data_IF_793328932403
#
_entry.id   IF_793328932403
#
_cell.length_a   1.000
_cell.length_b   1.000
_cell.length_c   1.000
_cell.angle_alpha   90.00
_cell.angle_beta   90.00
_cell.angle_gamma   90.00
#
_symmetry.space_group_name_H-M   'P 1'
#
loop_
_entity.id
_entity.type
_entity.pdbx_description
1 polymer ?
#
# COMPACT_ATOMS: atom_id res chain seq x y z
N UNK A 1 -18.53 3.90 -7.44
CA UNK A 1 -17.49 4.49 -8.30
C UNK A 1 -16.70 3.62 -8.80
N UNK A 2 -16.15 3.76 -9.93
CA UNK A 2 -15.26 3.38 -10.88
C UNK A 2 -13.51 3.40 -10.21
N UNK A 3 -13.45 2.25 -9.82
CA UNK A 3 -11.89 2.04 -9.51
C UNK A 3 -10.97 2.13 -10.45
N UNK A 4 -9.86 3.57 -10.90
CA UNK A 4 -9.13 3.98 -12.08
C UNK A 4 -8.02 3.49 -11.62
N UNK A 5 -7.19 3.02 -10.80
CA UNK A 5 -5.69 2.63 -10.79
C UNK A 5 -4.85 1.95 -9.92
N UNK A 6 -3.60 1.34 -9.92
CA UNK A 6 -3.62 0.27 -9.19
C UNK A 6 -1.97 1.31 -8.26
N UNK A 7 -1.68 0.42 -6.66
CA UNK A 7 -0.87 1.08 -5.85
C UNK A 7 0.08 -0.05 -5.91
N UNK A 8 1.51 0.34 -6.32
CA UNK A 8 2.80 -0.29 -6.35
C UNK A 8 3.40 0.24 -4.82
N UNK A 9 3.60 -0.15 -4.25
CA UNK A 9 4.16 -0.55 -2.23
C UNK A 9 5.82 -1.36 -2.77
N UNK A 10 6.81 -0.69 -2.29
CA UNK A 10 7.70 -1.21 -2.16
C UNK A 10 9.02 -0.28 -0.85
N UNK A 11 9.39 -1.17 -0.14
CA UNK A 11 10.64 -0.83 0.54
C UNK A 11 12.27 -0.93 0.40
N UNK A 12 12.90 -0.17 0.62
CA UNK A 12 14.10 0.26 0.59
C UNK A 12 14.97 0.84 1.31
N UNK A 13 16.16 0.18 1.60
CA UNK A 13 17.30 0.02 2.76
C UNK A 13 16.94 -1.25 3.79
N UNK A 14 17.70 -0.94 5.17
CA UNK A 14 17.94 -2.09 5.65
C UNK A 14 16.39 -2.50 6.97
N UNK A 15 15.47 -3.57 6.65
CA UNK A 15 14.49 -3.28 7.63
C UNK A 15 14.59 -2.74 9.04
N UNK A 16 13.54 -2.32 9.53
CA UNK A 16 13.55 -1.41 10.96
C UNK A 16 12.32 -2.46 11.34
N UNK A 17 12.09 -2.56 12.91
CA UNK A 17 11.16 -3.25 13.66
C UNK A 17 9.74 -2.78 13.64
N UNK A 18 9.61 -1.67 12.85
CA UNK A 18 8.18 -0.87 12.41
C UNK A 18 7.91 -0.59 11.12
N UNK A 19 8.94 -1.45 10.63
CA UNK A 19 8.36 -0.97 9.13
C UNK A 19 6.89 -1.86 8.26
N UNK A 20 7.04 -2.73 8.82
CA UNK A 20 5.70 -2.88 8.66
C UNK A 20 4.21 -2.18 9.36
N UNK A 21 4.21 -1.48 10.38
CA UNK A 21 3.15 -0.61 10.60
C UNK A 21 3.28 0.67 9.61
N UNK A 22 4.24 1.03 8.75
CA UNK A 22 3.95 1.99 7.56
C UNK A 22 3.06 1.04 6.73
N UNK A 23 3.57 -0.41 6.24
CA UNK A 23 3.09 -0.94 5.34
C UNK A 23 1.65 -1.10 5.47
N UNK A 24 0.93 -1.41 7.10
CA UNK A 24 -0.21 -1.50 7.43
C UNK A 24 -1.04 -0.41 6.92
N UNK A 25 -0.65 1.06 7.63
CA UNK A 25 -1.31 2.13 7.04
C UNK A 25 -1.44 2.39 5.76
N UNK A 26 -0.19 2.14 5.03
CA UNK A 26 -0.89 2.84 3.70
C UNK A 26 -1.59 1.46 2.90
N UNK A 27 -1.99 0.00 3.51
CA UNK A 27 -2.31 -0.41 2.71
C UNK A 27 -4.28 -0.64 3.29
N UNK A 28 -4.67 -0.09 4.84
CA UNK A 28 -5.66 0.00 5.57
C UNK A 28 -6.41 1.41 4.59
N UNK A 29 -5.61 2.24 4.30
CA UNK A 29 -6.10 3.45 3.93
C UNK A 29 -6.05 2.78 1.99
N UNK A 30 -5.18 2.40 1.17
CA UNK A 30 -5.78 2.08 0.05
C UNK A 30 -7.11 0.93 -0.17
N UNK A 31 -7.33 0.47 0.63
CA UNK A 31 -8.75 -0.42 1.04
C UNK A 31 -9.67 0.43 1.07
N UNK A 32 -9.59 1.13 1.48
CA UNK A 32 -10.55 2.67 1.92
C UNK A 32 -11.09 3.83 0.51
N UNK A 33 -9.92 3.70 -0.40
CA UNK A 33 -9.76 4.50 -1.64
C UNK A 33 -10.87 3.69 -2.80
N UNK A 34 -11.83 4.38 -2.95
CA UNK A 34 -12.31 3.14 -4.19
C UNK A 34 -12.30 3.87 -5.64
N UNK A 35 -11.08 4.39 -5.75
CA UNK A 35 -9.73 4.83 -6.66
C UNK A 35 -9.05 3.44 -6.92
N UNK A 36 -8.66 2.92 -6.16
CA UNK A 36 -7.75 1.63 -6.28
C UNK A 36 -7.99 0.40 -6.20
N UNK A 37 -8.16 -0.09 -7.48
CA UNK A 37 -8.03 -1.22 -7.67
C UNK A 37 -7.43 -2.47 -7.27
N UNK A 38 -6.03 -2.76 -7.60
CA UNK A 38 -5.18 -3.78 -7.28
C UNK A 38 -4.19 -3.18 -6.07
N UNK A 39 -3.10 -3.91 -5.17
CA UNK A 39 -2.37 -4.00 -4.51
C UNK A 39 -1.26 -4.24 -4.90
N UNK A 40 0.12 -4.17 -5.42
CA UNK A 40 1.40 -4.73 -5.43
C UNK A 40 1.88 -4.44 -4.15
N UNK A 41 3.15 -5.51 -4.03
CA UNK A 41 4.20 -5.57 -2.94
C UNK A 41 5.58 -5.66 -3.33
N UNK A 42 7.13 -4.98 -3.22
CA UNK A 42 8.10 -5.27 -3.64
C UNK A 42 8.99 -5.34 -2.74
#
# INVERSE_FOLDING_TARGET
>A
MKKSGNLLYAQSGGPTAVINSSVQGALETACKCPQIEHIYAA
#
